data_IF_632711145473
#
_entry.id   IF_632711145473
#
_cell.length_a   1.000
_cell.length_b   1.000
_cell.length_c   1.000
_cell.angle_alpha   90.00
_cell.angle_beta   90.00
_cell.angle_gamma   90.00
#
_symmetry.space_group_name_H-M   'P 1'
#
loop_
_entity.id
_entity.type
_entity.pdbx_description
1 polymer ?
#
# COMPACT_ATOMS: atom_id res chain seq x y z
N UNK A 1 -9.29 -6.39 -6.41
CA UNK A 1 -7.57 -6.45 -6.66
C UNK A 1 -7.16 -8.12 -6.02
N UNK A 2 -6.09 -8.72 -6.25
CA UNK A 2 -5.76 -9.77 -6.18
C UNK A 2 -4.89 -9.73 -5.20
N UNK A 3 -4.72 -10.48 -3.61
CA UNK A 3 -4.05 -10.26 -2.36
C UNK A 3 -2.58 -10.17 -2.95
N UNK A 4 -2.39 -11.28 -3.74
CA UNK A 4 -0.66 -11.70 -4.40
C UNK A 4 -0.13 -10.10 -4.78
N UNK A 5 -1.24 -9.32 -5.32
CA UNK A 5 -0.47 -8.25 -5.77
C UNK A 5 -0.26 -6.81 -4.88
N UNK A 6 -1.28 -6.67 -3.68
CA UNK A 6 -1.48 -5.57 -2.50
C UNK A 6 -0.16 -6.28 -2.16
N UNK A 7 0.05 -7.46 -1.61
CA UNK A 7 1.56 -7.74 -0.76
C UNK A 7 2.36 -7.10 -1.62
N UNK A 8 2.59 -7.27 -2.75
CA UNK A 8 3.83 -7.33 -3.34
C UNK A 8 4.12 -5.67 -3.42
N UNK A 9 2.97 -5.14 -3.57
CA UNK A 9 3.09 -3.33 -3.80
C UNK A 9 3.04 -3.06 -2.75
N UNK A 10 2.95 -3.39 -1.36
CA UNK A 10 2.78 -2.96 0.10
C UNK A 10 4.47 -3.21 0.47
N UNK A 11 4.96 -4.29 -0.28
CA UNK A 11 6.27 -4.59 0.06
C UNK A 11 7.35 -3.95 -0.75
N UNK A 12 6.90 -3.10 -1.83
CA UNK A 12 7.80 -2.79 -2.72
C UNK A 12 7.68 -1.15 -2.13
N UNK A 13 6.30 -0.87 -1.79
CA UNK A 13 6.45 0.61 -1.11
C UNK A 13 7.29 0.90 0.37
N UNK A 14 6.92 -0.31 1.31
CA UNK A 14 7.63 -0.19 2.61
C UNK A 14 9.03 -0.17 2.52
N UNK A 15 9.71 -0.73 1.05
CA UNK A 15 11.05 -0.41 1.36
C UNK A 15 11.75 0.57 0.24
N UNK A 16 10.72 1.70 -0.33
CA UNK A 16 11.58 2.74 -0.68
C UNK A 16 11.35 3.90 0.02
N UNK A 17 12.25 4.52 -0.21
CA UNK A 17 12.87 5.53 0.79
C UNK A 17 12.73 7.10 0.63
N UNK A 18 11.63 7.24 -0.13
CA UNK A 18 11.61 8.36 -0.77
C UNK A 18 9.60 8.71 -1.06
N UNK A 19 9.46 8.08 0.02
CA UNK A 19 7.95 8.41 0.60
C UNK A 19 7.75 9.36 1.27
N UNK A 20 6.73 10.82 0.86
CA UNK A 20 6.57 11.59 2.16
C UNK A 20 6.32 10.84 3.43
N UNK A 21 5.91 11.88 4.26
CA UNK A 21 5.33 11.53 5.69
C UNK A 21 4.05 10.98 5.77
N UNK A 22 3.06 11.27 4.65
CA UNK A 22 2.25 11.25 4.38
C UNK A 22 1.31 9.87 3.78
N UNK A 23 2.57 9.41 3.08
CA UNK A 23 2.77 8.78 2.17
C UNK A 23 3.05 7.28 3.43
N UNK A 24 3.98 7.53 3.63
CA UNK A 24 4.47 5.95 4.51
C UNK A 24 3.39 5.83 5.46
N UNK A 25 2.62 7.15 6.36
CA UNK A 25 1.51 6.65 7.11
C UNK A 25 0.25 6.30 6.86
N UNK A 26 0.37 6.34 5.33
CA UNK A 26 -1.06 5.86 4.44
C UNK A 26 -0.40 4.40 4.36
N UNK A 27 0.48 3.96 3.51
CA UNK A 27 1.34 2.76 3.74
C UNK A 27 1.01 1.75 5.00
N UNK A 28 1.26 2.14 5.53
CA UNK A 28 1.49 1.80 7.45
C UNK A 28 -0.31 1.41 7.11
N UNK A 29 -0.96 2.06 7.54
CA UNK A 29 -2.26 2.22 7.78
C UNK A 29 -2.74 0.74 6.93
N UNK A 30 -2.81 1.10 5.99
CA UNK A 30 -3.42 0.03 4.62
C UNK A 30 -2.77 -1.02 4.86
N UNK A 31 -1.33 -1.16 5.53
CA UNK A 31 -0.57 -2.55 5.67
C UNK A 31 -1.39 -3.42 7.07
N UNK A 32 -1.78 -2.51 7.84
CA UNK A 32 -2.23 -3.30 9.13
C UNK A 32 -3.51 -3.57 9.12
N UNK A 33 -4.28 -2.97 7.95
CA UNK A 33 -5.93 -2.84 7.73
C UNK A 33 -5.56 -4.35 7.00
N UNK A 34 -4.74 -4.57 5.87
CA UNK A 34 -4.49 -5.86 4.92
C UNK A 34 -4.31 -6.95 5.70
N UNK A 35 -3.75 -6.99 6.68
CA UNK A 35 -3.21 -7.90 7.35
C UNK A 35 -4.13 -8.65 8.52
N UNK A 36 -5.34 -7.45 8.75
CA UNK A 36 -6.18 -7.73 9.70
C UNK A 36 -7.25 -8.41 8.85
N UNK A 37 -7.88 -7.83 7.88
CA UNK A 37 -8.60 -8.10 7.25
C UNK A 37 -8.34 -9.14 5.73
N UNK A 38 -7.03 -8.74 4.92
CA UNK A 38 -6.64 -9.76 3.97
C UNK A 38 -7.35 -8.99 2.45
N UNK A 39 -8.00 -7.52 2.75
CA UNK A 39 -7.84 -7.24 1.91
C UNK A 39 -8.04 -5.57 2.14
N UNK A 40 -8.27 -4.80 0.79
CA UNK A 40 -8.33 -3.61 0.53
C UNK A 40 -9.65 -2.70 0.29
N UNK A 41 -10.02 -1.55 0.09
CA UNK A 41 -11.14 -1.11 -0.35
C UNK A 41 -10.39 -0.71 -1.38
N UNK A 42 -11.56 -0.04 -2.75
CA UNK A 42 -11.26 0.20 -3.83
C UNK A 42 -10.30 1.25 -3.89
N UNK A 43 -11.09 2.22 -2.95
CA UNK A 43 -10.10 3.77 -2.74
C UNK A 43 -8.54 3.63 -2.27
N UNK A 44 -8.71 2.14 -1.66
CA UNK A 44 -7.25 2.32 -0.81
C UNK A 44 -6.36 1.62 -1.80
N UNK A 45 -6.52 0.70 -2.39
CA UNK A 45 -6.03 -0.03 -3.82
C UNK A 45 -5.61 0.90 -4.69
N UNK A 46 -6.52 1.83 -4.93
CA UNK A 46 -6.11 2.90 -6.55
C UNK A 46 -5.06 3.87 -5.31
N UNK A 47 -5.29 4.61 -4.42
CA UNK A 47 -4.15 4.76 -3.84
C UNK A 47 -2.88 4.27 -3.88
N UNK A 48 -2.58 3.39 -3.55
CA UNK A 48 -1.70 2.45 -2.99
C UNK A 48 -1.21 2.00 -4.60
N UNK A 49 -1.89 1.47 -5.87
CA UNK A 49 -1.32 1.64 -6.68
C UNK A 49 -0.31 2.76 -7.64
N UNK A 50 -1.43 4.34 -7.24
CA UNK A 50 -0.57 5.23 -7.73
C UNK A 50 0.61 5.77 -7.05
N UNK A 51 0.83 5.37 -5.36
CA UNK A 51 2.18 5.35 -4.85
C UNK A 51 3.19 4.67 -5.29
N UNK A 52 2.82 3.10 -5.90
CA UNK A 52 3.47 2.55 -6.81
C UNK A 52 3.81 2.55 -7.52
N UNK A 53 3.71 3.15 -8.53
CA UNK A 53 3.48 3.98 -10.18
C UNK A 53 4.18 5.22 -10.00
N UNK A 54 4.45 5.73 -8.55
CA UNK A 54 5.51 7.02 -8.74
C UNK A 54 6.64 6.96 -8.67
N UNK A 55 6.49 5.82 -7.54
CA UNK A 55 7.98 5.24 -6.78
C UNK A 55 8.91 3.96 -7.10
#
# INVERSE_FOLDING_TARGET
>A
MNPDLIERMLSYCEGTLNLTNWEEDFIESIRDQFDERGSLSERQAEILEKIYSEH
#
